data_IF_329855084333
#
_entry.id   IF_329855084333
#
_cell.length_a   1.000
_cell.length_b   1.000
_cell.length_c   1.000
_cell.angle_alpha   90.00
_cell.angle_beta   90.00
_cell.angle_gamma   90.00
#
_symmetry.space_group_name_H-M   'P 1'
#
loop_
_entity.id
_entity.type
_entity.pdbx_description
1 polymer ?
#
# COMPACT_ATOMS: atom_id res chain seq x y z
N UNK A 1 -9.17 2.06 5.20
CA UNK A 1 -8.71 2.43 3.78
C UNK A 1 -9.62 2.96 3.37
N UNK A 2 -11.08 2.36 3.33
CA UNK A 2 -12.13 2.46 2.01
C UNK A 2 -12.61 4.14 2.39
N UNK A 3 -12.73 4.96 3.26
CA UNK A 3 -12.92 5.97 3.27
C UNK A 3 -11.89 6.97 2.44
N UNK A 4 -10.36 6.60 2.92
CA UNK A 4 -9.97 7.36 2.39
C UNK A 4 -9.38 7.55 0.73
N UNK A 5 -9.38 6.24 0.48
CA UNK A 5 -9.35 5.91 -1.26
C UNK A 5 -10.62 7.10 -1.77
N UNK A 6 -11.77 6.10 -0.98
CA UNK A 6 -12.71 7.02 -1.87
C UNK A 6 -12.88 8.81 -1.97
N UNK A 7 -12.43 9.21 -0.73
CA UNK A 7 -12.69 10.41 -0.76
C UNK A 7 -11.08 11.49 -1.20
N UNK A 8 -10.05 10.70 -1.42
CA UNK A 8 -8.70 11.59 -1.63
C UNK A 8 -8.33 10.42 -2.63
N UNK A 9 -8.46 9.56 -3.88
CA UNK A 9 -8.06 8.66 -4.55
C UNK A 9 -8.90 8.73 -6.07
N UNK A 10 -8.21 9.76 -6.93
CA UNK A 10 -9.04 9.57 -8.32
C UNK A 10 -8.38 9.43 -9.43
N UNK A 11 -7.10 8.74 -9.37
CA UNK A 11 -6.24 8.57 -10.48
C UNK A 11 -7.28 7.24 -11.28
N UNK A 12 -7.27 6.47 -10.73
CA UNK A 12 -8.15 5.41 -11.58
C UNK A 12 -9.46 4.68 -10.81
N UNK A 13 -10.08 3.82 -11.02
CA UNK A 13 -10.92 3.09 -10.20
C UNK A 13 -10.31 1.97 -9.45
N UNK A 14 -11.32 2.34 -7.98
CA UNK A 14 -10.68 1.30 -7.37
C UNK A 14 -11.80 0.57 -6.81
N UNK A 15 -10.99 -0.62 -6.59
CA UNK A 15 -12.25 -1.72 -6.05
C UNK A 15 -11.36 -2.43 -4.70
N UNK A 16 -12.91 -2.83 -3.87
CA UNK A 16 -12.32 -3.46 -2.60
C UNK A 16 -12.68 -4.97 -3.16
N UNK A 17 -11.76 -5.70 -1.87
CA UNK A 17 -11.93 -7.23 -1.55
C UNK A 17 -11.86 -7.82 -0.09
N UNK A 18 -12.38 -8.15 0.27
CA UNK A 18 -12.06 -9.98 1.29
C UNK A 18 -10.53 -10.24 1.43
N UNK A 19 -9.95 -9.96 2.19
CA UNK A 19 -8.72 -10.87 1.72
C UNK A 19 -8.73 -12.19 1.69
N UNK A 20 -9.91 -13.06 2.61
CA UNK A 20 -9.99 -14.31 2.50
C UNK A 20 -10.61 -14.95 1.10
N UNK A 21 -10.75 -13.53 -0.14
CA UNK A 21 -11.08 -14.22 -1.13
C UNK A 21 -9.82 -13.31 -2.70
N UNK A 22 -8.86 -13.01 -1.92
CA UNK A 22 -7.57 -12.56 -2.71
C UNK A 22 -7.22 -13.55 -3.65
N UNK A 23 -6.92 -15.04 -3.32
CA UNK A 23 -6.88 -16.16 -4.69
C UNK A 23 -8.03 -16.08 -5.42
N UNK A 24 -9.50 -15.46 -5.68
CA UNK A 24 -10.30 -15.67 -6.78
C UNK A 24 -9.94 -14.38 -7.14
N UNK A 25 -9.40 -12.89 -6.71
CA UNK A 25 -9.03 -11.56 -7.45
C UNK A 25 -7.81 -11.98 -8.58
N UNK A 26 -6.68 -12.91 -7.63
CA UNK A 26 -5.50 -13.67 -8.07
C UNK A 26 -6.02 -14.42 -9.46
N UNK A 27 -6.76 -15.38 -9.83
CA UNK A 27 -7.31 -15.63 -10.70
C UNK A 27 -8.28 -15.01 -11.58
N UNK A 28 -8.49 -13.65 -11.84
CA UNK A 28 -9.44 -12.88 -12.29
C UNK A 28 -10.70 -12.90 -12.09
N UNK A 29 -11.26 -13.61 -11.57
CA UNK A 29 -12.67 -13.84 -10.63
C UNK A 29 -13.28 -12.87 -9.95
N UNK A 30 -13.84 -11.68 -10.75
CA UNK A 30 -13.90 -10.58 -10.16
C UNK A 30 -15.51 -10.55 -9.73
N UNK A 31 -16.39 -10.65 -10.74
CA UNK A 31 -17.86 -11.03 -10.36
C UNK A 31 -18.35 -11.46 -8.91
N UNK A 32 -18.88 -10.73 -8.50
CA UNK A 32 -19.36 -10.96 -7.04
C UNK A 32 -18.38 -10.78 -6.28
N UNK A 33 -16.76 -10.41 -6.31
CA UNK A 33 -15.79 -10.58 -5.30
C UNK A 33 -15.22 -9.26 -5.11
N UNK A 34 -14.90 -8.51 -6.48
CA UNK A 34 -15.12 -6.85 -6.51
C UNK A 34 -16.19 -5.99 -5.54
N UNK A 35 -16.00 -5.65 -4.99
CA UNK A 35 -16.94 -4.19 -3.96
C UNK A 35 -16.71 -3.11 -3.75
N UNK A 36 -17.83 -1.82 -3.97
CA UNK A 36 -17.34 -0.46 -4.32
C UNK A 36 -16.98 0.12 -2.63
N UNK A 37 -17.23 1.04 -2.92
CA UNK A 37 -16.90 2.07 -1.53
C UNK A 37 -17.38 1.93 -0.56
N UNK A 38 -18.90 1.25 -0.76
CA UNK A 38 -20.19 1.04 0.40
C UNK A 38 -19.85 -0.41 0.29
N UNK A 39 -18.91 -1.04 0.66
CA UNK A 39 -18.19 -2.71 0.89
C UNK A 39 -20.21 -3.73 0.05
N UNK A 40 -20.55 -2.81 -1.07
CA UNK A 40 -21.36 -3.32 -1.94
C UNK A 40 -20.50 -3.92 -3.26
N UNK A 41 -21.12 -5.58 -3.64
CA UNK A 41 -20.94 -6.22 -5.25
C UNK A 41 -20.85 -4.87 -5.99
N UNK A 42 -19.69 -5.03 -6.87
CA UNK A 42 -19.86 -3.89 -8.52
C UNK A 42 -20.25 -4.80 -9.17
N UNK A 43 -21.17 -4.44 -10.02
CA UNK A 43 -22.15 -4.61 -10.88
C UNK A 43 -21.67 -4.62 -11.95
N UNK A 44 -20.79 -3.37 -12.45
CA UNK A 44 -20.71 -2.55 -13.67
C UNK A 44 -19.03 -2.18 -13.83
N UNK A 45 -18.09 -3.54 -13.31
CA UNK A 45 -16.85 -3.13 -13.40
C UNK A 45 -16.20 -3.01 -14.79
N UNK A 46 -14.75 -1.74 -14.79
CA UNK A 46 -14.50 -1.27 -15.95
C UNK A 46 -13.10 -2.25 -16.29
N UNK A 47 -12.90 -3.67 -15.09
CA UNK A 47 -11.85 -4.29 -14.93
C UNK A 47 -12.38 -5.61 -15.59
N UNK A 48 -11.17 -6.51 -16.20
CA UNK A 48 -12.02 -7.82 -16.71
C UNK A 48 -10.52 -8.73 -16.65
N UNK A 49 -10.85 -10.08 -16.50
CA UNK A 49 -10.48 -11.25 -16.03
C UNK A 49 -8.87 -11.14 -16.88
N UNK A 50 -8.98 -10.31 -17.83
CA UNK A 50 -7.47 -10.52 -19.20
C UNK A 50 -6.87 -9.26 -18.79
N UNK A 51 -7.20 -8.77 -17.93
CA UNK A 51 -6.68 -7.02 -17.45
C UNK A 51 -5.09 -7.61 -16.41
N UNK A 52 -3.99 -7.34 -16.77
CA UNK A 52 -2.82 -7.25 -15.88
C UNK A 52 -2.50 -6.00 -15.74
N UNK A 53 -3.03 -5.19 -16.03
CA UNK A 53 -2.84 -3.37 -15.47
C UNK A 53 -3.55 -2.94 -14.40
N UNK A 54 -3.12 -3.48 -13.62
CA UNK A 54 -4.04 -3.05 -12.65
C UNK A 54 -3.13 -3.37 -11.18
N UNK A 55 -3.11 -2.24 -9.63
CA UNK A 55 -2.62 -2.66 -8.62
C UNK A 55 -3.09 -3.62 -7.49
N UNK A 56 -2.93 -4.15 -6.76
CA UNK A 56 -3.20 -4.63 -5.39
C UNK A 56 -2.66 -3.91 -4.56
N UNK A 57 -3.34 -3.50 -3.73
CA UNK A 57 -2.94 -2.33 -2.10
C UNK A 57 -3.55 -3.38 -1.04
N UNK A 58 -2.42 -2.69 0.16
CA UNK A 58 -2.86 -3.42 1.18
C UNK A 58 -2.41 -2.09 2.49
N UNK A 59 -2.64 -1.75 3.66
CA UNK A 59 -2.07 -1.20 4.06
C UNK A 59 -1.95 -2.70 5.84
N UNK A 60 -0.66 -2.73 6.16
CA UNK A 60 -0.13 -4.25 6.98
C UNK A 60 1.99 -3.55 6.78
N UNK A 61 2.06 -4.83 7.57
CA UNK A 61 3.44 -5.32 7.64
C UNK A 61 3.93 -5.81 6.54
N UNK A 62 4.93 -5.09 5.81
CA UNK A 62 5.41 -6.06 4.53
C UNK A 62 5.71 -6.93 5.27
N UNK A 63 5.48 -7.85 4.27
CA UNK A 63 6.14 -9.50 4.38
C UNK A 63 7.72 -8.81 3.62
N UNK A 64 8.60 -9.69 4.32
CA UNK A 64 9.53 -9.76 4.01
C UNK A 64 9.88 -10.06 2.98
N UNK A 65 10.42 -8.59 1.78
CA UNK A 65 11.04 -9.16 0.72
C UNK A 65 12.01 -9.87 1.27
N UNK A 66 12.55 -10.69 -0.17
CA UNK A 66 13.96 -11.58 -0.18
C UNK A 66 14.98 -11.14 -0.59
N UNK A 67 15.32 -9.79 0.37
CA UNK A 67 16.16 -8.60 -0.11
C UNK A 67 17.27 -9.56 -0.04
N UNK A 68 18.16 -10.36 -0.80
CA UNK A 68 19.69 -10.15 -0.18
C UNK A 68 19.88 -8.79 -1.13
N UNK A 69 19.52 -7.71 -0.25
CA UNK A 69 20.21 -6.25 -0.06
C UNK A 69 21.60 -6.60 0.89
N UNK A 70 22.72 -7.04 -0.17
CA UNK A 70 23.90 -5.99 0.07
C UNK A 70 24.03 -4.91 0.12
N UNK A 71 23.07 -4.26 0.68
CA UNK A 71 23.52 -2.57 0.73
C UNK A 71 24.95 -2.52 1.03
N UNK A 72 25.67 -1.87 0.54
CA UNK A 72 27.69 -1.52 0.90
C UNK A 72 27.15 -0.58 1.80
N UNK A 73 26.81 -0.46 2.73
CA UNK A 73 26.54 0.53 3.83
C UNK A 73 28.32 0.00 4.43
N UNK A 74 29.35 0.86 4.42
CA UNK A 74 30.68 0.48 4.86
C UNK A 74 30.27 1.75 6.13
N UNK A 75 29.88 2.23 6.57
CA UNK A 75 29.55 2.62 7.95
C UNK A 75 29.75 1.58 9.04
N UNK A 76 31.17 1.64 9.83
CA UNK A 76 31.38 0.92 11.10
C UNK A 76 30.24 0.85 12.23
N UNK A 77 29.28 -0.02 11.97
CA UNK A 77 28.43 -0.24 12.96
C UNK A 77 29.04 -0.55 14.77
N UNK A 78 29.02 0.60 15.28
CA UNK A 78 29.80 0.08 16.93
C UNK A 78 28.42 -0.73 17.42
N UNK A 79 29.71 -1.89 17.96
CA UNK A 79 28.74 -3.41 17.88
C UNK A 79 27.60 -2.60 19.59
N UNK A 80 27.93 -1.49 19.89
CA UNK A 80 27.11 -1.13 21.03
C UNK A 80 25.55 -0.56 20.82
N UNK A 81 25.70 -0.17 19.36
CA UNK A 81 24.52 0.22 18.68
C UNK A 81 23.47 -0.84 18.35
N UNK A 82 24.02 -2.22 17.89
CA UNK A 82 23.68 -3.28 17.16
C UNK A 82 22.94 -3.75 18.69
N UNK A 83 22.62 -3.81 20.05
CA UNK A 83 21.64 -4.09 20.95
C UNK A 83 20.69 -3.33 20.86
N UNK A 84 20.61 -2.02 20.67
CA UNK A 84 19.60 -0.98 20.33
C UNK A 84 18.69 -1.29 19.14
N UNK A 85 19.62 -1.40 17.95
CA UNK A 85 18.94 -1.69 17.09
C UNK A 85 18.26 -3.18 16.75
N UNK A 86 18.24 -4.24 17.39
CA UNK A 86 17.22 -5.59 17.55
C UNK A 86 16.17 -5.21 17.91
N UNK A 87 16.14 -4.30 18.95
CA UNK A 87 14.59 -3.63 19.38
C UNK A 87 14.15 -2.88 18.50
N UNK A 88 14.48 -2.11 17.82
CA UNK A 88 13.93 -0.95 16.87
C UNK A 88 13.51 -1.59 15.79
N UNK A 89 14.16 -2.71 15.12
CA UNK A 89 14.11 -3.87 13.75
C UNK A 89 13.04 -3.81 14.10
N UNK A 90 12.09 -4.51 14.82
CA UNK A 90 10.81 -5.17 15.27
C UNK A 90 9.75 -4.19 15.29
N UNK A 91 9.72 -3.24 15.89
CA UNK A 91 8.69 -1.94 15.90
C UNK A 91 8.92 -1.10 14.30
N UNK A 92 10.05 -1.53 13.41
CA UNK A 92 10.58 -0.74 11.95
C UNK A 92 9.73 -1.46 11.06
N UNK A 93 8.89 -2.55 11.39
CA UNK A 93 7.91 -2.95 10.53
C UNK A 93 6.74 -1.78 10.73
N UNK A 94 6.82 -0.86 10.45
CA UNK A 94 6.30 0.01 10.01
C UNK A 94 4.98 0.12 9.36
N UNK A 95 3.60 -0.21 10.12
CA UNK A 95 2.67 -0.17 9.29
C UNK A 95 2.81 0.77 7.83
N UNK A 96 3.16 0.01 6.51
CA UNK A 96 2.98 0.91 5.22
C UNK A 96 1.83 0.31 4.02
N UNK A 97 1.65 1.29 3.49
CA UNK A 97 1.10 1.14 2.00
C UNK A 97 1.83 -0.21 1.73
N UNK A 98 1.70 -1.30 0.94
CA UNK A 98 1.88 -2.27 0.61
C UNK A 98 1.46 -2.64 -0.87
N UNK A 99 2.44 -2.15 -2.09
CA UNK A 99 1.36 -2.24 -3.80
C UNK A 99 2.29 -3.56 -3.91
N UNK A 100 1.23 -4.29 -4.99
CA UNK A 100 1.51 -5.15 -5.35
C UNK A 100 1.15 -6.07 -6.96
N UNK A 101 1.40 -6.00 -7.66
CA UNK A 101 1.23 -6.51 -9.15
C UNK A 101 -0.11 -7.43 -9.12
N UNK A 102 -0.70 -7.61 -10.53
CA UNK A 102 -1.91 -8.32 -10.75
C UNK A 102 -1.61 -10.19 -9.99
N UNK A 103 -0.52 -10.53 -10.24
CA UNK A 103 0.01 -11.60 -9.38
C UNK A 103 0.62 -11.68 -8.23
N UNK A 104 -0.29 -10.48 -7.25
CA UNK A 104 0.40 -10.23 -6.11
C UNK A 104 1.67 -10.55 -5.02
N UNK A 105 2.50 -10.21 -6.29
CA UNK A 105 4.12 -10.00 -5.83
C UNK A 105 4.43 -8.85 -5.78
N UNK A 106 4.85 -7.95 -4.72
CA UNK A 106 5.43 -7.16 -4.30
C UNK A 106 5.90 -6.27 -5.41
N UNK A 107 5.91 -5.23 -5.59
CA UNK A 107 6.50 -4.53 -6.85
C UNK A 107 7.81 -4.07 -5.77
N UNK A 108 9.13 -4.01 -6.44
CA UNK A 108 10.34 -3.19 -5.48
C UNK A 108 9.64 -2.12 -5.08
N UNK A 109 9.97 -1.52 -3.98
CA UNK A 109 9.83 -0.22 -3.47
C UNK A 109 10.21 0.81 -4.22
N UNK A 110 9.54 1.20 -5.15
CA UNK A 110 10.12 2.34 -6.24
C UNK A 110 10.82 3.62 -5.17
N UNK A 111 11.55 3.53 -4.53
CA UNK A 111 12.12 4.39 -4.01
C UNK A 111 11.88 5.85 -4.26
N UNK A 112 10.60 6.22 -4.73
CA UNK A 112 11.38 7.83 -5.92
C UNK A 112 9.44 8.12 -5.64
N UNK A 113 8.73 7.22 -6.51
CA UNK A 113 6.97 7.53 -5.78
C UNK A 113 6.77 7.83 -4.58
N UNK A 114 7.29 6.35 -3.75
CA UNK A 114 6.66 5.57 -2.94
C UNK A 114 7.71 7.12 -1.48
N UNK A 115 8.89 7.05 -1.64
CA UNK A 115 10.19 7.15 -0.81
C UNK A 115 10.05 9.00 -0.48
N UNK A 116 9.11 9.81 -1.40
CA UNK A 116 8.93 11.03 -1.49
C UNK A 116 8.02 11.23 0.31
N UNK A 117 7.67 10.47 1.01
CA UNK A 117 7.63 10.06 2.13
C UNK A 117 8.46 10.65 2.82
N UNK A 118 9.73 10.22 2.50
CA UNK A 118 10.46 10.90 3.31
C UNK A 118 10.61 12.58 3.46
N UNK A 119 9.96 13.76 2.95
CA UNK A 119 9.43 14.94 2.89
C UNK A 119 8.89 15.00 4.48
N UNK A 120 10.37 15.33 5.32
CA UNK A 120 10.02 15.69 6.56
C UNK A 120 8.92 16.44 7.12
N UNK A 121 8.43 16.37 8.30
CA UNK A 121 7.13 17.24 9.43
C UNK A 121 6.27 17.36 8.84
N UNK A 122 5.55 17.30 7.58
CA UNK A 122 4.48 17.11 6.87
C UNK A 122 3.43 16.38 6.85
N UNK A 123 3.53 15.40 7.61
CA UNK A 123 2.87 14.19 8.06
C UNK A 123 1.81 14.63 8.98
N UNK A 124 2.07 15.35 9.99
CA UNK A 124 1.39 15.99 11.05
C UNK A 124 0.07 16.61 10.47
N UNK A 125 0.25 17.21 9.80
CA UNK A 125 -1.08 17.93 8.88
C UNK A 125 -1.87 17.06 7.87
N UNK A 126 -1.43 15.88 7.84
CA UNK A 126 -2.53 14.87 7.49
C UNK A 126 -4.18 14.55 7.91
N UNK A 127 -5.06 14.31 7.10
CA UNK A 127 -6.38 13.66 7.87
C UNK A 127 -6.05 12.51 8.56
N UNK A 128 -6.46 12.09 9.61
CA UNK A 128 -6.42 11.04 10.55
C UNK A 128 -7.73 10.07 10.38
N UNK A 129 -6.79 8.26 9.92
CA UNK A 129 -8.59 7.69 9.63
C UNK A 129 -7.81 6.98 11.46
N UNK A 130 -9.56 6.44 11.81
CA UNK A 130 -9.02 5.42 13.03
C UNK A 130 -10.30 4.17 12.67
N UNK A 131 -10.19 3.22 12.35
CA UNK A 131 -11.24 2.43 12.77
C UNK A 131 -10.93 1.14 14.10
N UNK A 132 -12.56 1.63 14.43
CA UNK A 132 -12.20 0.52 15.63
C UNK A 132 -13.27 -0.71 15.72
N UNK A 133 -12.65 -1.82 16.09
CA UNK A 133 -14.05 -3.22 16.25
C UNK A 133 -13.39 -3.78 17.36
N UNK A 134 -14.39 -4.39 17.62
CA UNK A 134 -13.96 -5.34 19.10
C UNK A 134 -12.55 -6.16 18.78
N UNK A 135 -12.41 -6.23 17.63
CA UNK A 135 -10.68 -7.14 17.88
C UNK A 135 -9.90 -6.37 17.27
N UNK A 136 -9.73 -5.49 16.47
CA UNK A 136 -8.71 -4.37 15.83
C UNK A 136 -8.88 -3.18 16.41
N UNK A 137 -7.76 -2.27 16.43
CA UNK A 137 -7.73 -0.96 15.75
C UNK A 137 -6.92 -0.42 15.53
N UNK A 138 -6.97 0.17 14.18
CA UNK A 138 -6.34 0.54 13.17
C UNK A 138 -6.07 1.94 12.96
N UNK A 139 -4.89 2.42 13.02
CA UNK A 139 -4.89 3.89 12.35
C UNK A 139 -3.50 4.07 11.28
N UNK A 140 -4.04 5.10 10.48
CA UNK A 140 -3.10 5.24 9.76
C UNK A 140 -3.50 7.02 9.20
N UNK A 141 -2.10 7.81 8.68
CA UNK A 141 -2.57 9.05 8.04
C UNK A 141 -3.04 8.62 6.31
N UNK A 142 -4.02 9.72 6.20
CA UNK A 142 -4.61 9.74 4.80
C UNK A 142 -3.49 9.61 3.41
N UNK A 143 -3.03 8.66 2.98
CA UNK A 143 -1.90 8.47 1.38
C UNK A 143 -2.92 8.39 0.60
N UNK A 144 -4.16 8.18 0.17
CA UNK A 144 -4.67 8.10 -0.90
C UNK A 144 -4.64 9.55 -1.82
N UNK A 145 -5.01 10.21 -1.09
CA UNK A 145 -4.39 11.92 -1.79
C UNK A 145 -2.81 12.59 -2.59
N UNK A 146 -1.97 11.89 -2.00
CA UNK A 146 -1.12 11.98 -2.37
C UNK A 146 0.10 11.32 -3.22
N UNK A 147 -1.10 9.48 -3.26
CA UNK A 147 -0.85 8.49 -4.38
C UNK A 147 -1.28 9.00 -5.56
N UNK A 148 -2.48 9.38 -5.22
CA UNK A 148 -3.41 9.93 -6.44
C UNK A 148 -2.66 10.53 -7.33
N UNK A 149 -1.86 11.89 -6.69
CA UNK A 149 -1.26 12.92 -7.36
C UNK A 149 -0.11 12.78 -7.70
N UNK A 150 1.08 11.45 -7.25
CA UNK A 150 1.86 10.78 -7.44
C UNK A 150 1.78 10.36 -8.69
N UNK A 151 0.96 9.13 -9.12
CA UNK A 151 0.56 8.72 -10.07
C UNK A 151 0.35 9.48 -11.36
N UNK A 152 -0.79 10.48 -10.99
CA UNK A 152 -1.07 11.86 -11.78
C UNK A 152 0.26 12.37 -12.44
N UNK A 153 0.76 12.55 -11.80
CA UNK A 153 2.67 12.83 -12.28
C UNK A 153 3.26 12.41 -12.96
N UNK A 154 3.55 10.89 -12.76
CA UNK A 154 4.44 10.01 -13.07
C UNK A 154 4.17 9.51 -14.62
N UNK A 155 2.54 9.20 -14.83
CA UNK A 155 2.24 8.67 -15.83
C UNK A 155 1.97 10.09 -17.15
N UNK A 156 1.75 11.34 -15.97
CA UNK A 156 1.72 12.43 -17.35
C UNK A 156 2.72 13.17 -17.67
N UNK A 157 3.74 12.87 -17.10
CA UNK A 157 4.77 13.47 -17.65
C UNK A 157 5.72 12.50 -18.72
N UNK A 158 5.29 11.68 -18.73
CA UNK A 158 6.08 10.21 -19.78
C UNK A 158 5.10 10.17 -21.16
N UNK A 159 3.89 10.74 -21.29
CA UNK A 159 3.33 10.21 -22.63
C UNK A 159 3.82 11.76 -23.21
#
# INVERSE_FOLDING_TARGET
>A
MVADFNDNFHYCPVYYFYDTTAEKVKQGQFEGVLLDSNLNPVKNMVISAKDTNFFVTYFGNSVPENVTTSYGWNGTVNKDDELNYSHASSLRQAFKLVVMDHNFVQLPSYTELWSAVAIGRKWRNLPKYTYNSAHLSIYYWAFAGILSRNLTEFYTIRD
#
